data_IF_777548062506
#
_entry.id   IF_777548062506
#
_cell.length_a   1.000
_cell.length_b   1.000
_cell.length_c   1.000
_cell.angle_alpha   90.00
_cell.angle_beta   90.00
_cell.angle_gamma   90.00
#
_symmetry.space_group_name_H-M   'P 1'
#
loop_
_entity.id
_entity.type
_entity.pdbx_description
1 polymer ?
#
# COMPACT_ATOMS: atom_id res chain seq x y z
N UNK A 1 18.92 -12.37 13.57
CA UNK A 1 18.34 -11.00 13.66
C UNK A 1 17.06 -10.85 13.06
N UNK A 2 16.37 -12.63 12.48
CA UNK A 2 14.87 -11.98 12.02
C UNK A 2 13.54 -11.88 13.20
N UNK A 3 13.96 -11.98 14.50
CA UNK A 3 12.87 -11.82 15.18
C UNK A 3 12.25 -11.27 15.78
N UNK A 4 13.09 -9.52 15.63
CA UNK A 4 12.93 -8.34 16.18
C UNK A 4 11.58 -7.85 15.52
N UNK A 5 11.62 -7.87 14.17
CA UNK A 5 10.02 -7.81 14.01
C UNK A 5 8.93 -8.28 14.41
N UNK A 6 8.80 -9.67 14.22
CA UNK A 6 7.60 -10.56 15.20
C UNK A 6 7.60 -10.22 16.42
N UNK A 7 8.70 -10.05 16.87
CA UNK A 7 8.44 -9.55 18.77
C UNK A 7 7.43 -8.23 18.45
N UNK A 8 7.67 -7.20 17.87
CA UNK A 8 7.08 -5.81 17.83
C UNK A 8 5.99 -6.13 17.11
N UNK A 9 5.60 -6.76 15.67
CA UNK A 9 4.26 -7.41 15.91
C UNK A 9 3.63 -7.95 16.48
N UNK A 10 3.92 -9.27 17.65
CA UNK A 10 3.25 -9.38 18.53
C UNK A 10 3.19 -8.24 20.21
N UNK A 11 4.05 -7.63 20.35
CA UNK A 11 3.39 -6.26 21.31
C UNK A 11 2.23 -5.72 20.87
N UNK A 12 2.40 -4.93 19.38
CA UNK A 12 1.49 -4.14 18.52
C UNK A 12 0.04 -4.65 18.79
N UNK A 13 0.31 -5.97 18.71
CA UNK A 13 -0.96 -6.90 18.17
C UNK A 13 -1.50 -7.01 19.52
N UNK A 14 -1.11 -6.47 20.55
CA UNK A 14 -1.75 -6.57 22.05
C UNK A 14 -1.98 -7.92 22.63
N UNK A 15 -1.67 -9.08 21.81
CA UNK A 15 -1.77 -10.59 22.08
C UNK A 15 -0.70 -10.78 23.05
N UNK A 16 -0.73 -11.26 24.26
CA UNK A 16 0.46 -11.65 25.44
C UNK A 16 0.43 -13.13 25.50
N UNK A 17 -0.21 -14.21 25.00
CA UNK A 17 -0.41 -15.56 25.38
C UNK A 17 0.49 -15.91 24.21
N UNK A 18 1.35 -17.15 24.41
CA UNK A 18 2.40 -17.72 23.35
C UNK A 18 1.19 -19.21 22.91
N UNK A 19 0.40 -19.67 23.61
CA UNK A 19 -0.20 -20.34 23.29
C UNK A 19 -1.49 -20.00 22.44
N UNK A 20 -2.39 -19.12 22.35
CA UNK A 20 -2.85 -18.64 21.68
C UNK A 20 -2.55 -18.46 20.02
N UNK A 21 -1.16 -18.07 20.04
CA UNK A 21 -0.20 -18.44 18.67
C UNK A 21 -0.15 -19.61 18.48
N UNK A 22 0.03 -20.63 19.21
CA UNK A 22 0.60 -21.42 18.68
C UNK A 22 -0.25 -22.34 18.44
N UNK A 23 -2.02 -22.32 19.26
CA UNK A 23 -2.86 -23.48 18.57
C UNK A 23 -3.25 -22.89 17.15
N UNK A 24 -3.21 -21.27 16.83
CA UNK A 24 -3.77 -20.99 15.53
C UNK A 24 -2.57 -21.08 14.64
N UNK A 25 -1.93 -20.81 14.65
CA UNK A 25 -0.37 -21.38 13.80
C UNK A 25 0.10 -23.10 14.03
N UNK A 26 0.19 -24.26 14.97
CA UNK A 26 0.47 -25.40 14.91
C UNK A 26 2.15 -25.01 14.84
N UNK A 27 2.55 -24.55 15.67
CA UNK A 27 3.57 -24.12 16.00
C UNK A 27 3.77 -24.49 17.44
N UNK A 28 4.19 -25.43 17.97
CA UNK A 28 4.41 -25.98 19.33
C UNK A 28 4.70 -24.80 20.06
N UNK A 29 4.16 -24.92 21.75
CA UNK A 29 4.56 -23.36 22.08
C UNK A 29 5.66 -23.40 22.88
N UNK A 30 6.49 -24.58 22.98
CA UNK A 30 7.95 -24.34 23.74
C UNK A 30 9.09 -22.95 22.18
N UNK A 31 8.90 -24.09 21.04
CA UNK A 31 9.29 -22.92 20.15
C UNK A 31 8.34 -22.19 19.65
N UNK A 32 7.36 -21.88 19.79
CA UNK A 32 6.53 -20.51 19.93
C UNK A 32 7.44 -19.47 20.68
N UNK A 33 7.85 -19.90 22.07
CA UNK A 33 8.68 -18.75 22.91
C UNK A 33 9.56 -18.39 22.48
N UNK A 34 10.60 -19.16 22.00
CA UNK A 34 11.68 -19.06 21.87
C UNK A 34 11.71 -18.18 20.46
N UNK A 35 10.98 -18.18 19.49
CA UNK A 35 10.93 -17.61 18.56
C UNK A 35 10.90 -16.05 19.46
N UNK A 36 9.59 -15.45 20.17
CA UNK A 36 9.57 -14.22 21.13
C UNK A 36 10.38 -14.39 21.83
N UNK A 37 11.37 -14.83 22.13
CA UNK A 37 12.44 -14.45 22.67
C UNK A 37 13.83 -14.62 21.96
N UNK A 38 13.45 -14.21 20.98
CA UNK A 38 14.57 -14.03 19.84
C UNK A 38 15.61 -15.61 20.24
N UNK A 39 15.14 -16.46 20.78
CA UNK A 39 16.55 -17.83 21.20
C UNK A 39 16.50 -18.27 20.04
N UNK A 40 15.60 -18.71 19.26
CA UNK A 40 15.23 -19.70 18.10
C UNK A 40 14.98 -18.54 16.88
N UNK A 41 15.74 -18.85 15.65
CA UNK A 41 15.41 -17.97 14.60
C UNK A 41 14.18 -18.63 13.67
N UNK A 42 13.44 -18.23 13.46
CA UNK A 42 11.84 -18.61 12.38
C UNK A 42 12.64 -19.17 10.76
N UNK A 43 12.45 -20.12 10.29
CA UNK A 43 12.30 -20.24 9.30
C UNK A 43 11.03 -19.34 7.73
N UNK A 44 10.53 -20.07 6.57
CA UNK A 44 10.18 -19.26 6.03
C UNK A 44 8.93 -19.12 6.55
N UNK A 45 8.28 -21.25 6.46
CA UNK A 45 7.29 -21.45 6.80
C UNK A 45 6.95 -21.01 7.69
N UNK A 46 7.36 -20.87 9.06
CA UNK A 46 6.76 -20.78 10.65
C UNK A 46 6.90 -19.02 10.03
N UNK A 47 7.27 -18.10 9.55
CA UNK A 47 7.54 -16.46 9.24
C UNK A 47 5.76 -16.57 8.47
N UNK A 48 5.66 -17.55 7.65
CA UNK A 48 4.49 -17.42 6.71
C UNK A 48 3.22 -17.80 7.71
N UNK A 49 3.27 -18.42 8.50
CA UNK A 49 2.24 -19.13 9.62
C UNK A 49 1.69 -17.82 10.60
N UNK A 50 3.07 -16.93 11.20
CA UNK A 50 3.00 -15.76 11.80
C UNK A 50 2.34 -14.57 11.06
N UNK A 51 2.31 -14.67 9.32
CA UNK A 51 2.08 -13.92 8.81
C UNK A 51 0.49 -13.72 8.20
N UNK A 52 -0.05 -15.05 8.52
CA UNK A 52 -1.37 -15.25 8.38
C UNK A 52 -2.34 -15.33 9.48
N UNK A 53 -1.55 -15.50 10.79
CA UNK A 53 -1.79 -15.12 11.99
C UNK A 53 -2.05 -13.66 12.18
N UNK A 54 -0.98 -13.20 12.64
CA UNK A 54 -1.29 -11.71 12.85
C UNK A 54 -1.65 -10.61 11.03
N UNK A 55 -2.31 -11.42 10.23
CA UNK A 55 -2.62 -10.72 9.32
C UNK A 55 -1.67 -9.52 8.59
N UNK A 56 -0.71 -10.12 8.75
CA UNK A 56 0.66 -9.10 8.01
C UNK A 56 1.43 -9.60 6.75
N UNK A 57 2.04 -8.80 5.65
CA UNK A 57 2.73 -9.57 5.17
C UNK A 57 4.06 -10.23 5.64
N UNK A 58 4.36 -11.61 4.91
CA UNK A 58 5.51 -11.99 5.39
C UNK A 58 7.04 -11.20 5.52
N UNK A 59 6.99 -10.67 4.55
CA UNK A 59 8.15 -9.51 4.43
C UNK A 59 8.67 -9.40 5.73
N UNK A 60 7.31 -8.16 6.47
CA UNK A 60 7.38 -7.77 7.64
C UNK A 60 7.72 -8.50 8.51
N UNK A 61 7.63 -9.78 8.90
CA UNK A 61 7.99 -10.84 9.43
C UNK A 61 9.44 -10.79 9.53
N UNK A 62 10.18 -11.16 8.60
CA UNK A 62 11.55 -11.23 7.58
C UNK A 62 12.56 -10.16 8.05
N UNK A 63 11.77 -8.84 7.45
CA UNK A 63 12.69 -7.49 7.45
C UNK A 63 11.53 -6.70 8.17
N UNK A 64 12.38 -5.71 9.22
CA UNK A 64 11.32 -4.78 9.87
C UNK A 64 11.79 -3.03 9.23
N UNK A 65 13.16 -3.47 8.31
CA UNK A 65 12.82 -2.50 7.45
C UNK A 65 12.00 -1.90 6.52
N UNK A 66 10.99 -3.09 6.09
CA UNK A 66 10.29 -2.45 5.19
C UNK A 66 9.04 -2.40 5.99
N UNK A 67 8.06 -1.28 4.91
CA UNK A 67 6.76 -0.68 5.27
C UNK A 67 5.78 -1.42 4.42
N UNK A 68 4.61 -1.52 4.65
CA UNK A 68 3.85 -1.75 3.97
C UNK A 68 2.42 -0.87 3.92
N UNK A 69 2.30 -0.37 1.89
CA UNK A 69 1.17 0.09 2.13
C UNK A 69 0.07 -0.44 1.19
N UNK A 70 -0.73 0.01 1.73
CA UNK A 70 -2.64 -0.65 0.39
C UNK A 70 -2.68 0.13 -0.28
N UNK A 71 -2.40 -0.89 -1.44
CA UNK A 71 -3.35 -0.28 -2.77
C UNK A 71 -4.81 -0.33 -2.67
N UNK A 72 -4.99 1.02 -2.28
CA UNK A 72 -6.53 1.41 -2.79
C UNK A 72 -7.48 1.21 -3.67
N UNK A 73 -6.04 1.41 -4.75
CA UNK A 73 -7.25 1.44 -6.39
C UNK A 73 -6.64 0.93 -7.30
N UNK A 74 -6.84 0.38 -8.62
CA UNK A 74 -6.30 0.54 -9.93
C UNK A 74 -6.48 1.84 -10.55
N UNK A 75 -5.67 1.64 -11.16
CA UNK A 75 -5.95 2.74 -12.50
C UNK A 75 -5.66 2.02 -14.03
N UNK A 76 -6.41 2.68 -14.56
CA UNK A 76 -6.14 1.87 -16.59
C UNK A 76 -5.67 2.67 -17.15
N UNK A 77 -5.05 2.49 -18.27
CA UNK A 77 -4.14 3.71 -19.32
C UNK A 77 -4.92 4.93 -19.57
N UNK A 78 -5.85 5.24 -19.11
CA UNK A 78 -7.06 6.41 -19.66
C UNK A 78 -6.88 7.42 -18.49
N UNK A 79 -6.27 6.91 -16.91
CA UNK A 79 -6.22 7.63 -15.99
C UNK A 79 -7.46 7.25 -15.06
N UNK A 80 -8.30 6.16 -15.23
CA UNK A 80 -9.42 6.41 -14.67
C UNK A 80 -9.41 5.57 -13.63
N UNK A 81 -10.00 5.75 -12.46
CA UNK A 81 -9.47 5.02 -11.13
C UNK A 81 -10.58 4.20 -10.71
N UNK A 82 -10.35 2.61 -10.09
CA UNK A 82 -11.25 1.46 -9.44
C UNK A 82 -11.42 1.75 -8.01
N UNK A 83 -11.63 2.15 -7.39
CA UNK A 83 -11.42 1.88 -6.10
C UNK A 83 -11.85 0.80 -5.62
N UNK A 84 -10.73 -0.17 -4.79
CA UNK A 84 -10.93 -1.79 -4.14
C UNK A 84 -12.12 -1.20 -2.91
N UNK A 85 -13.02 -2.19 -1.94
CA UNK A 85 -13.19 -2.39 -1.25
C UNK A 85 -11.91 -2.95 0.10
N UNK A 86 -12.55 -2.50 1.21
CA UNK A 86 -11.00 -2.86 2.41
C UNK A 86 -10.29 -3.77 2.25
N UNK A 87 -11.19 -5.32 2.05
CA UNK A 87 -10.89 -6.80 2.56
C UNK A 87 -9.82 -7.08 1.27
N UNK A 88 -10.43 -6.23 -0.09
CA UNK A 88 -9.15 -6.44 -1.63
C UNK A 88 -8.14 -5.61 -1.29
N UNK A 89 -8.02 -5.15 -0.06
CA UNK A 89 -6.94 -4.68 -0.47
C UNK A 89 -5.36 -5.48 -0.30
N UNK A 90 -4.60 -5.02 -1.42
CA UNK A 90 -3.45 -5.92 -1.96
C UNK A 90 -2.24 -4.53 -0.72
N UNK A 91 -1.36 -4.82 -0.38
CA UNK A 91 0.21 -4.40 -0.21
C UNK A 91 0.80 -3.80 -1.13
N UNK A 92 1.99 -2.66 -1.32
CA UNK A 92 3.26 -3.06 -1.43
C UNK A 92 3.86 -2.74 -0.77
N UNK A 93 5.16 -2.92 -0.90
CA UNK A 93 6.49 -3.03 0.19
C UNK A 93 7.80 -1.90 -0.40
N UNK A 94 7.60 -0.85 0.47
CA UNK A 94 8.77 0.08 0.33
C UNK A 94 9.82 0.03 1.25
N UNK A 95 11.15 0.29 1.07
CA UNK A 95 12.03 0.32 2.01
C UNK A 95 11.58 1.91 3.12
N UNK A 96 11.83 1.60 4.21
CA UNK A 96 11.37 2.33 5.19
C UNK A 96 11.91 3.75 4.80
N UNK A 97 13.03 4.29 4.28
CA UNK A 97 13.81 5.60 3.42
C UNK A 97 12.62 6.68 2.77
N UNK A 98 11.42 6.28 2.49
CA UNK A 98 10.54 6.89 2.08
C UNK A 98 9.54 7.14 3.22
N UNK A 99 9.77 8.69 3.35
CA UNK A 99 8.40 9.58 4.74
C UNK A 99 7.57 9.65 4.38
N UNK A 100 6.91 8.60 4.25
CA UNK A 100 5.68 8.11 3.63
C UNK A 100 4.70 7.69 4.27
N UNK A 101 4.75 7.76 6.36
CA UNK A 101 3.69 7.65 7.01
C UNK A 101 2.66 8.41 6.47
N UNK A 102 1.15 7.41 6.44
CA UNK A 102 0.17 7.68 5.95
C UNK A 102 -0.50 7.81 4.70
N UNK A 103 0.48 7.04 3.76
CA UNK A 103 0.37 7.49 2.23
C UNK A 103 -0.23 6.17 2.14
N UNK A 104 -0.91 6.36 0.92
CA UNK A 104 -2.28 5.47 0.42
C UNK A 104 -1.48 5.20 -1.41
N UNK A 105 -1.42 3.97 -1.65
CA UNK A 105 -1.14 3.22 -3.17
C UNK A 105 -2.05 3.47 -4.18
N UNK A 106 -2.45 3.97 -5.21
CA UNK A 106 -3.20 3.22 -6.53
C UNK A 106 -2.17 3.34 -7.67
N UNK A 107 -2.32 1.91 -8.21
CA UNK A 107 -1.42 0.84 -9.09
C UNK A 107 -1.80 1.28 -10.36
N UNK A 108 -0.93 1.30 -11.15
CA UNK A 108 -1.29 1.05 -12.67
C UNK A 108 -0.11 0.01 -12.84
N UNK A 109 -1.58 -1.16 -13.00
CA UNK A 109 -1.10 -2.13 -13.56
C UNK A 109 0.19 -2.46 -14.82
N UNK A 110 -0.50 -1.67 -16.13
CA UNK A 110 0.10 -1.87 -17.19
C UNK A 110 1.27 -1.08 -17.13
N UNK A 111 1.46 0.03 -16.49
CA UNK A 111 2.82 0.99 -16.60
C UNK A 111 3.67 0.46 -15.35
N UNK A 112 2.94 -0.52 -14.77
CA UNK A 112 4.05 -1.11 -13.77
C UNK A 112 4.05 0.20 -12.36
N UNK A 113 3.22 1.52 -12.85
CA UNK A 113 3.53 2.60 -11.57
C UNK A 113 2.85 2.66 -10.59
N UNK A 114 3.03 3.20 -9.36
CA UNK A 114 2.59 2.89 -8.43
C UNK A 114 2.64 4.59 -8.02
N UNK A 115 1.41 5.23 -8.03
CA UNK A 115 1.24 6.57 -7.94
C UNK A 115 0.75 6.52 -6.04
N UNK A 116 1.45 7.69 -5.23
CA UNK A 116 1.26 8.07 -3.40
C UNK A 116 0.92 9.00 -3.24
N UNK A 117 -0.25 8.73 -2.29
CA UNK A 117 -1.03 9.83 -2.03
C UNK A 117 -1.24 9.95 -0.42
N UNK A 118 -1.44 11.45 0.05
CA UNK A 118 -1.57 11.30 1.42
C UNK A 118 -3.14 11.46 1.89
N UNK A 119 -4.58 10.89 2.06
CA UNK A 119 -5.48 10.67 2.17
C UNK A 119 -5.97 12.00 3.02
N UNK A 120 -5.23 12.63 4.21
CA UNK A 120 -5.07 13.81 4.63
C UNK A 120 -4.80 15.11 4.05
N UNK A 121 -3.75 15.17 3.06
CA UNK A 121 -3.74 16.31 2.45
C UNK A 121 -4.58 16.58 1.00
N UNK A 122 -5.18 17.69 1.00
CA UNK A 122 -6.06 18.16 0.17
C UNK A 122 -5.61 20.20 -0.20
N UNK A 123 -5.20 19.45 -1.48
CA UNK A 123 -5.39 20.95 -2.26
C UNK A 123 -6.26 21.39 -3.11
N UNK A 124 -6.07 22.91 -2.37
CA UNK A 124 -7.84 24.13 -3.23
C UNK A 124 -7.30 23.76 -4.82
N UNK A 125 -8.55 24.41 -5.07
CA UNK A 125 -8.71 24.23 -6.47
C UNK A 125 -7.63 25.27 -7.48
N UNK A 126 -7.49 26.24 -6.54
CA UNK A 126 -6.38 26.81 -7.70
C UNK A 126 -4.88 26.56 -7.30
N UNK A 127 -4.75 25.86 -6.03
CA UNK A 127 -3.08 25.25 -6.24
C UNK A 127 -2.73 23.91 -6.69
N UNK A 128 -3.91 23.37 -7.26
CA UNK A 128 -4.16 22.00 -8.16
C UNK A 128 -3.46 22.19 -9.32
N UNK A 129 -3.63 23.64 -9.67
CA UNK A 129 -3.13 23.91 -10.95
C UNK A 129 -1.38 23.45 -10.85
N UNK A 130 -1.29 22.66 -12.33
CA UNK A 130 0.04 22.25 -12.53
C UNK A 130 0.63 21.14 -11.81
N UNK A 131 -0.13 20.83 -10.89
CA UNK A 131 0.38 19.72 -9.70
C UNK A 131 -0.39 18.04 -10.21
N UNK A 132 0.80 17.23 -10.09
CA UNK A 132 -0.30 16.11 -10.62
C UNK A 132 -0.77 15.03 -9.60
N UNK A 133 -2.46 14.97 -9.62
CA UNK A 133 -3.29 14.61 -8.69
C UNK A 133 -4.44 13.56 -9.13
N UNK A 134 -4.40 12.48 -7.66
CA UNK A 134 -5.57 12.02 -7.43
C UNK A 134 -6.67 12.91 -7.37
N UNK A 135 -8.03 12.34 -7.71
CA UNK A 135 -8.84 13.16 -8.47
C UNK A 135 -10.12 12.50 -8.35
N UNK A 136 -10.83 13.19 -6.99
CA UNK A 136 -11.96 12.48 -6.73
C UNK A 136 -13.22 12.71 -7.30
N UNK A 137 -13.84 12.08 -7.41
CA UNK A 137 -16.00 12.79 -8.04
C UNK A 137 -16.74 11.77 -7.30
N UNK A 138 -18.04 12.43 -7.25
CA UNK A 138 -18.94 11.10 -6.73
C UNK A 138 -19.44 10.15 -8.35
N UNK A 139 -18.91 10.62 -9.20
CA UNK A 139 -19.56 9.91 -10.83
C UNK A 139 -18.26 8.90 -11.05
N UNK A 140 -16.80 9.53 -11.02
CA UNK A 140 -15.61 8.95 -11.21
C UNK A 140 -14.00 9.60 -10.61
N UNK A 141 -13.37 8.88 -10.51
CA UNK A 141 -11.99 8.96 -9.99
C UNK A 141 -10.90 9.18 -11.08
N UNK A 142 -10.30 9.86 -10.88
CA UNK A 142 -8.76 10.01 -11.98
C UNK A 142 -7.47 10.05 -11.24
N UNK A 143 -6.62 9.76 -11.85
CA UNK A 143 -4.92 9.98 -11.83
C UNK A 143 -4.38 11.03 -13.52
N UNK A 144 -4.36 12.22 -12.66
CA UNK A 144 -3.34 13.24 -14.04
C UNK A 144 -3.27 14.73 -13.77
N UNK A 145 -2.40 15.17 -14.18
CA UNK A 145 -2.04 16.70 -14.56
C UNK A 145 -3.07 17.93 -14.12
N UNK A 146 -2.99 18.47 -13.20
CA UNK A 146 -4.17 19.47 -13.41
C UNK A 146 -3.61 20.29 -14.44
N UNK A 147 -4.51 20.78 -15.69
CA UNK A 147 -3.65 21.97 -16.42
C UNK A 147 -4.66 23.37 -16.26
N UNK A 148 -5.75 23.17 -16.11
CA UNK A 148 -6.59 24.30 -16.14
C UNK A 148 -8.17 24.09 -15.14
N UNK A 149 -7.69 25.23 -14.27
CA UNK A 149 -9.73 25.41 -13.55
C UNK A 149 -10.60 26.23 -14.35
N UNK A 150 -11.24 25.16 -14.75
CA UNK A 150 -12.58 25.83 -15.65
C UNK A 150 -13.52 26.35 -14.46
N UNK A 151 -14.85 26.92 -15.26
CA UNK A 151 -15.96 27.30 -14.36
C UNK A 151 -16.37 26.29 -13.52
N UNK A 152 -16.99 26.82 -12.48
CA UNK A 152 -17.66 25.96 -11.43
C UNK A 152 -16.42 24.51 -10.79
N UNK A 153 -16.51 23.45 -10.81
CA UNK A 153 -15.69 22.50 -10.41
C UNK A 153 -15.15 21.30 -11.52
N UNK A 154 -15.46 21.91 -12.42
CA UNK A 154 -14.76 21.50 -13.30
C UNK A 154 -13.05 22.24 -14.16
N UNK A 155 -12.53 20.72 -14.17
CA UNK A 155 -11.23 21.11 -14.50
C UNK A 155 -10.41 20.05 -15.68
N UNK A 156 -9.88 20.64 -16.57
CA UNK A 156 -8.70 20.29 -17.47
C UNK A 156 -7.85 19.40 -17.19
N UNK A 157 -7.67 18.13 -17.57
CA UNK A 157 -6.71 17.01 -16.91
C UNK A 157 -5.91 16.73 -17.67
N UNK A 158 -4.48 16.68 -18.10
CA UNK A 158 -3.96 15.55 -19.09
C UNK A 158 -3.59 14.33 -18.09
N UNK A 159 -4.13 13.32 -19.35
CA UNK A 159 -3.18 12.27 -18.85
C UNK A 159 -2.14 11.61 -19.19
N UNK A 160 -1.79 10.90 -18.22
CA UNK A 160 -0.06 11.29 -18.20
C UNK A 160 0.13 10.39 -19.34
N UNK A 161 -0.97 9.27 -19.60
CA UNK A 161 0.04 7.95 -20.39
C UNK A 161 -0.44 8.27 -21.97
N UNK A 162 -1.82 8.70 -21.96
CA UNK A 162 -2.10 8.86 -23.69
C UNK A 162 -1.56 10.48 -24.16
N UNK A 163 -1.42 11.51 -23.24
CA UNK A 163 -1.10 12.66 -23.16
C UNK A 163 -2.19 13.39 -24.03
N UNK A 164 -3.60 13.19 -23.53
CA UNK A 164 -4.62 13.70 -23.68
C UNK A 164 -5.40 14.25 -23.23
N UNK A 165 -5.87 15.23 -23.59
CA UNK A 165 -6.72 16.01 -22.55
C UNK A 165 -8.12 15.98 -22.16
N UNK A 166 -8.62 15.98 -20.98
CA UNK A 166 -10.26 15.48 -21.00
C UNK A 166 -10.98 16.41 -19.93
N UNK A 167 -11.96 16.62 -19.56
CA UNK A 167 -12.18 17.39 -18.50
C UNK A 167 -13.36 16.59 -17.50
N UNK A 168 -13.34 16.81 -16.47
CA UNK A 168 -14.08 16.19 -15.55
C UNK A 168 -14.48 17.51 -14.25
N UNK A 169 -15.67 17.14 -13.54
CA UNK A 169 -15.99 17.95 -12.11
C UNK A 169 -15.44 16.84 -11.06
N UNK A 170 -14.39 17.81 -10.37
CA UNK A 170 -13.90 17.26 -8.95
C UNK A 170 -14.22 17.79 -7.78
N UNK A 171 -14.62 16.89 -7.15
CA UNK A 171 -14.86 17.65 -5.39
C UNK A 171 -13.26 18.05 -4.42
N UNK A 172 -12.49 16.45 -4.91
CA UNK A 172 -11.45 16.88 -4.18
C UNK A 172 -10.18 16.12 -4.63
N UNK A 173 -9.18 17.01 -4.31
CA UNK A 173 -7.79 16.92 -5.33
C UNK A 173 -6.42 16.59 -4.43
N UNK A 174 -6.59 15.56 -4.25
CA UNK A 174 -4.74 14.67 -3.26
C UNK A 174 -3.92 15.01 -4.01
N UNK A 175 -2.69 15.70 -3.67
CA UNK A 175 -1.39 15.58 -4.62
C UNK A 175 -0.89 14.47 -4.61
N UNK A 176 -0.36 13.61 -5.52
CA UNK A 176 0.32 12.76 -5.60
C UNK A 176 1.70 12.87 -5.19
N UNK A 177 2.08 12.68 -4.29
CA UNK A 177 3.34 13.31 -3.70
C UNK A 177 5.00 11.96 -4.08
N UNK A 178 4.71 10.33 -4.82
CA UNK A 178 5.51 10.38 -5.62
C UNK A 178 5.04 9.82 -6.38
N UNK A 179 5.70 8.64 -7.09
CA UNK A 179 5.57 7.81 -8.15
C UNK A 179 6.78 7.16 -8.64
N UNK A 180 6.42 5.65 -8.02
CA UNK A 180 7.59 4.81 -8.41
C UNK A 180 7.51 3.38 -9.42
N UNK A 181 7.91 3.11 -9.86
CA UNK A 181 7.94 2.08 -10.36
C UNK A 181 7.78 0.85 -9.97
N UNK A 182 7.00 0.39 -10.14
CA UNK A 182 6.48 -1.87 -9.07
C UNK A 182 7.21 -2.68 -9.95
N UNK A 183 8.86 -2.77 -9.07
CA UNK A 183 9.19 -4.54 -9.93
C UNK A 183 8.14 -5.40 -9.29
N UNK A 184 7.26 -5.82 -10.27
CA UNK A 184 6.03 -6.61 -10.46
C UNK A 184 6.91 -8.62 -9.94
N UNK A 185 8.35 -8.02 -10.20
CA UNK A 185 8.88 -9.57 -9.90
C UNK A 185 9.26 -9.93 -8.91
N UNK A 186 9.30 -9.04 -8.52
CA UNK A 186 9.60 -9.12 -6.60
C UNK A 186 8.53 -9.29 -5.71
N UNK A 187 7.73 -8.90 -6.68
CA UNK A 187 6.07 -9.09 -6.08
C UNK A 187 5.28 -9.93 -6.27
N UNK A 188 5.86 -11.11 -7.11
CA UNK A 188 5.32 -12.33 -7.90
C UNK A 188 5.65 -13.72 -7.26
N UNK A 189 6.92 -13.18 -7.04
CA UNK A 189 7.97 -13.92 -6.07
C UNK A 189 7.52 -14.64 -4.94
N UNK A 190 7.09 -13.20 -4.39
CA UNK A 190 6.33 -13.43 -3.39
C UNK A 190 5.10 -14.07 -2.62
N UNK A 191 3.91 -13.94 -3.86
CA UNK A 191 2.82 -14.37 -4.00
C UNK A 191 2.56 -15.70 -4.43
N UNK A 192 4.05 -16.32 -5.35
CA UNK A 192 4.02 -17.70 -5.52
C UNK A 192 4.65 -18.61 -4.06
N UNK A 193 4.66 -17.61 -3.53
CA UNK A 193 5.99 -18.57 -1.85
C UNK A 193 4.51 -18.33 -1.00
N UNK A 194 3.33 -18.40 -1.83
CA UNK A 194 1.80 -17.87 -0.55
C UNK A 194 0.98 -18.39 -1.42
N UNK A 195 0.92 -18.82 -2.32
CA UNK A 195 0.08 -19.64 -3.12
C UNK A 195 0.72 -21.29 -2.84
#
# INVERSE_FOLDING_TARGET
MFNKALIKIKKDSGIKSNEIISEATGIDTSTTSLHFTGKRKINIEQAYLYSKFFKVHIIKILDENITQYPIVAYCNSKGVVRLRNEDEWEVVIAPNDTENDGNYCICQKNAKTIFWYNPKIIVEKKEAMNIFCYLKNTKGNYVGLVTRCLKGKRYKILNYHTLEYFNANIDVCYPITNTSHLDFSKYYKVKALIS
#
